data_IF_855203375817
#
_entry.id   IF_855203375817
#
_cell.length_a   1.000
_cell.length_b   1.000
_cell.length_c   1.000
_cell.angle_alpha   90.00
_cell.angle_beta   90.00
_cell.angle_gamma   90.00
#
_symmetry.space_group_name_H-M   'P 1'
#
loop_
_entity.id
_entity.type
_entity.pdbx_description
1 polymer ?
#
# COMPACT_ATOMS: atom_id res chain seq x y z
N UNK A 1 -12.82 -6.39 19.98
CA UNK A 1 -12.72 -6.88 18.30
C UNK A 1 -12.95 -5.63 17.54
N UNK A 2 -11.56 -5.04 17.54
CA UNK A 2 -11.13 -4.04 16.49
C UNK A 2 -11.77 -4.45 15.18
N UNK A 3 -12.58 -3.53 15.15
CA UNK A 3 -12.64 -3.64 13.17
C UNK A 3 -11.44 -3.31 12.27
N UNK A 4 -11.01 -4.24 11.70
CA UNK A 4 -9.88 -4.56 10.88
C UNK A 4 -9.55 -3.39 9.99
N UNK A 5 -9.61 -2.27 10.24
CA UNK A 5 -9.20 -1.27 8.93
C UNK A 5 -7.59 -1.60 8.46
N UNK A 6 -7.37 -1.15 7.19
CA UNK A 6 -6.29 -1.60 6.63
C UNK A 6 -5.80 -0.18 5.83
N UNK A 7 -4.41 -0.06 5.93
CA UNK A 7 -3.87 0.94 5.99
C UNK A 7 -4.62 1.79 4.55
N UNK A 8 -4.96 1.64 3.88
CA UNK A 8 -5.21 2.23 2.46
C UNK A 8 -6.67 2.78 2.97
N UNK A 9 -8.14 2.39 3.70
CA UNK A 9 -9.01 3.01 4.38
C UNK A 9 -8.54 4.12 5.38
N UNK A 10 -7.59 3.91 6.21
CA UNK A 10 -7.23 4.98 6.55
C UNK A 10 -6.22 6.02 6.15
N UNK A 11 -5.89 5.92 5.05
CA UNK A 11 -5.02 7.01 3.54
C UNK A 11 -6.40 7.47 3.38
N UNK A 12 -7.35 7.10 2.88
CA UNK A 12 -8.46 7.17 2.08
C UNK A 12 -9.19 8.46 2.73
N UNK A 13 -9.33 7.76 4.33
CA UNK A 13 -10.11 8.60 5.16
C UNK A 13 -9.81 10.38 5.62
N UNK A 14 -8.29 10.24 5.52
CA UNK A 14 -7.31 11.21 5.64
C UNK A 14 -7.29 12.19 4.63
N UNK A 15 -8.04 11.96 3.76
CA UNK A 15 -7.80 12.63 2.16
C UNK A 15 -6.64 12.85 1.51
N UNK A 16 -5.58 11.93 1.88
CA UNK A 16 -3.63 11.69 1.40
C UNK A 16 -3.67 11.47 0.24
N UNK A 17 -3.76 12.63 -0.45
CA UNK A 17 -2.48 12.46 -1.93
C UNK A 17 -3.22 11.68 -2.67
N UNK A 18 -1.88 10.78 -3.68
CA UNK A 18 -2.26 10.04 -4.61
C UNK A 18 -3.14 9.19 -5.24
N UNK A 19 -3.61 8.41 -3.73
CA UNK A 19 -4.24 7.18 -3.46
C UNK A 19 -5.49 6.71 -3.86
N UNK A 20 -5.99 6.28 -4.67
CA UNK A 20 -7.48 6.32 -5.19
C UNK A 20 -7.92 4.33 -4.48
N UNK A 21 -7.15 3.56 -4.70
CA UNK A 21 -7.65 2.36 -3.75
C UNK A 21 -8.91 1.50 -4.69
N UNK A 22 -8.72 1.51 -6.54
CA UNK A 22 -9.63 1.37 -6.97
C UNK A 22 -10.50 -0.08 -7.07
N UNK A 23 -9.57 -0.65 -6.96
CA UNK A 23 -10.02 -2.54 -6.76
C UNK A 23 -10.65 -2.93 -5.16
N UNK A 24 -10.77 -2.13 -4.23
CA UNK A 24 -11.38 -2.24 -3.45
C UNK A 24 -10.71 -3.51 -2.56
N UNK A 25 -9.25 -3.49 -2.43
CA UNK A 25 -8.78 -4.66 -1.65
C UNK A 25 -8.30 -5.68 -2.61
N UNK A 26 -9.06 -6.26 -3.49
CA UNK A 26 -8.83 -7.08 -4.44
C UNK A 26 -7.15 -7.52 -4.80
N UNK A 27 -6.61 -7.39 -4.58
CA UNK A 27 -4.77 -7.19 -4.87
C UNK A 27 -4.15 -6.92 -6.31
N UNK A 28 -4.81 -6.61 -7.43
CA UNK A 28 -4.43 -6.29 -8.73
C UNK A 28 -4.23 -4.86 -8.77
N UNK A 29 -4.95 -3.72 -8.55
CA UNK A 29 -4.84 -2.80 -9.12
C UNK A 29 -3.61 -1.31 -8.47
N UNK A 30 -2.85 -1.87 -7.81
CA UNK A 30 -2.16 -1.40 -7.43
C UNK A 30 -1.96 0.52 -6.66
N UNK A 31 -3.64 1.17 -7.27
CA UNK A 31 -3.57 2.44 -6.57
C UNK A 31 -3.92 2.45 -5.01
N UNK A 32 -3.14 1.60 -4.35
CA UNK A 32 -3.18 2.06 -3.05
C UNK A 32 -1.77 1.70 -2.46
N UNK A 33 -1.09 1.91 -3.53
CA UNK A 33 0.59 1.75 -3.24
C UNK A 33 0.80 2.69 -2.05
N UNK A 34 1.46 1.88 -0.92
CA UNK A 34 2.23 2.87 0.04
C UNK A 34 4.22 2.59 0.20
N UNK A 35 4.86 3.32 0.72
CA UNK A 35 6.38 3.30 0.97
C UNK A 35 6.60 3.62 2.53
N UNK A 36 6.95 2.23 2.91
CA UNK A 36 7.33 2.14 4.41
C UNK A 36 9.04 2.98 4.83
N UNK A 37 9.40 3.18 5.93
CA UNK A 37 10.49 3.50 6.06
C UNK A 37 11.45 2.24 6.43
N UNK A 38 12.39 1.83 5.76
CA UNK A 38 12.90 0.60 6.31
C UNK A 38 12.92 0.08 8.05
N UNK A 39 13.41 0.86 8.68
CA UNK A 39 12.92 0.19 10.57
C UNK A 39 11.25 -0.19 10.56
N UNK A 40 10.47 0.11 10.00
CA UNK A 40 9.39 -0.45 10.21
C UNK A 40 8.64 -1.31 8.92
N UNK A 41 9.69 -1.52 7.84
CA UNK A 41 9.28 -2.50 7.16
C UNK A 41 9.32 -3.95 7.50
N UNK A 42 10.40 -4.23 8.45
CA UNK A 42 10.59 -5.19 8.73
C UNK A 42 9.50 -5.66 9.71
N UNK A 43 8.80 -4.62 10.21
CA UNK A 43 8.04 -5.11 11.69
C UNK A 43 6.36 -5.05 10.92
N UNK A 44 6.22 -5.19 9.17
CA UNK A 44 5.03 -5.57 8.73
C UNK A 44 5.26 -7.13 8.23
N UNK A 45 3.67 -7.60 8.53
CA UNK A 45 3.40 -8.76 7.75
C UNK A 45 4.27 -9.36 6.91
N UNK A 46 4.87 -10.76 6.77
CA UNK A 46 5.74 -10.92 5.07
C UNK A 46 4.78 -10.56 3.99
N UNK A 47 5.13 -9.99 2.78
CA UNK A 47 4.54 -9.73 1.54
C UNK A 47 4.16 -11.11 1.23
N UNK A 48 2.81 -11.09 0.09
CA UNK A 48 2.48 -12.52 0.10
C UNK A 48 3.17 -12.18 -1.77
N UNK A 49 3.09 -13.33 -1.92
CA UNK A 49 3.68 -13.76 -3.59
C UNK A 49 2.79 -12.77 -4.42
N UNK A 50 1.46 -13.10 -4.75
CA UNK A 50 0.95 -12.28 -5.41
C UNK A 50 0.99 -10.53 -5.52
N UNK A 51 0.77 -9.90 -3.57
CA UNK A 51 1.21 -8.47 -3.62
C UNK A 51 2.61 -8.51 -4.36
N UNK A 52 3.45 -9.34 -4.57
CA UNK A 52 4.72 -8.72 -4.81
C UNK A 52 5.12 -8.70 -6.59
N UNK A 53 4.06 -9.69 -7.01
CA UNK A 53 4.19 -10.17 -8.58
C UNK A 53 3.62 -8.75 -9.28
N UNK A 54 2.04 -8.07 -8.25
CA UNK A 54 1.50 -7.10 -8.51
C UNK A 54 2.21 -5.48 -8.85
N UNK A 55 3.19 -5.52 -7.22
CA UNK A 55 4.10 -4.46 -7.23
C UNK A 55 5.31 -4.32 -7.92
N UNK A 56 5.64 -5.39 -8.87
CA UNK A 56 6.58 -5.76 -9.66
C UNK A 56 6.51 -5.38 -11.16
N UNK A 57 4.73 -5.35 -11.26
CA UNK A 57 4.55 -4.89 -12.73
C UNK A 57 4.65 -3.67 -12.85
N UNK A 58 4.80 -2.43 -11.54
CA UNK A 58 4.75 -1.36 -12.25
C UNK A 58 6.00 -0.25 -12.15
N UNK A 59 6.80 0.17 -13.24
CA UNK A 59 7.59 0.64 -13.42
C UNK A 59 7.87 1.72 -12.87
N UNK A 60 9.17 2.08 -12.28
CA UNK A 60 9.60 2.93 -10.94
C UNK A 60 9.45 2.62 -9.52
N UNK A 61 8.89 1.73 -8.98
CA UNK A 61 8.91 1.45 -7.76
C UNK A 61 10.09 1.42 -6.78
N UNK A 62 10.39 1.82 -5.54
CA UNK A 62 11.24 1.16 -4.80
C UNK A 62 10.97 -0.03 -3.64
N UNK A 63 11.57 -1.08 -4.58
CA UNK A 63 11.48 -2.18 -4.61
C UNK A 63 12.36 -2.31 -2.90
N UNK A 64 11.82 -2.79 -2.39
CA UNK A 64 11.62 -3.26 -0.27
C UNK A 64 11.72 -2.25 0.82
N UNK A 65 10.53 -1.11 -0.06
CA UNK A 65 9.80 -0.54 0.94
C UNK A 65 8.41 -0.31 0.51
N UNK A 66 8.61 -0.43 -0.41
CA UNK A 66 6.92 -0.66 -1.20
C UNK A 66 6.04 -2.03 -0.41
N UNK A 67 4.50 -1.54 -0.51
CA UNK A 67 3.43 -2.61 -0.22
C UNK A 67 1.96 -1.87 -0.42
N UNK A 68 0.91 -2.91 -0.77
CA UNK A 68 -0.07 -2.11 -1.15
C UNK A 68 -0.85 -2.12 0.34
N UNK A 69 -0.99 -0.90 0.62
CA UNK A 69 -1.90 -0.64 1.70
C UNK A 69 -3.23 -1.47 1.99
N UNK A 70 -3.87 -2.03 1.11
CA UNK A 70 -5.09 -2.78 0.99
C UNK A 70 -4.87 -4.54 1.82
N UNK A 71 -3.29 -4.41 1.65
CA UNK A 71 -3.50 -6.30 2.21
C UNK A 71 -2.79 -5.82 3.84
N UNK A 72 -2.21 -4.72 3.91
CA UNK A 72 -1.92 -4.18 5.68
C UNK A 72 -3.25 -3.75 6.49
N UNK A 73 -3.14 -4.87 7.72
CA UNK A 73 -4.32 -4.24 8.15
C UNK A 73 -3.52 -3.70 9.43
N UNK A 74 -3.99 -2.51 9.52
CA UNK A 74 -3.82 -1.76 10.96
C UNK A 74 -3.90 -2.33 12.32
N UNK A 75 -2.58 -2.24 13.15
CA UNK A 75 -2.43 -3.04 14.60
C UNK A 75 -1.75 -2.08 15.32
N UNK A 76 -1.60 -2.51 16.39
CA UNK A 76 -1.67 -1.49 17.81
C UNK A 76 -0.02 -0.79 17.58
N UNK A 77 1.17 -2.17 17.06
CA UNK A 77 2.29 -1.84 17.40
C UNK A 77 2.70 -0.98 15.99
N UNK A 78 1.75 -0.63 14.98
CA UNK A 78 1.66 0.27 13.90
C UNK A 78 1.90 1.57 14.39
N UNK A 79 1.31 2.31 15.57
CA UNK A 79 1.42 3.36 16.70
C UNK A 79 2.10 4.51 16.29
N UNK A 80 2.48 5.82 15.26
CA UNK A 80 3.44 6.47 15.22
C UNK A 80 4.40 6.48 13.77
N UNK A 81 3.92 4.73 13.44
CA UNK A 81 4.61 4.84 11.95
C UNK A 81 4.13 6.01 10.87
N UNK A 82 5.25 6.01 9.99
CA UNK A 82 4.54 7.05 9.12
C UNK A 82 4.59 6.42 7.55
N UNK A 83 3.63 6.83 6.87
CA UNK A 83 4.16 5.96 5.47
C UNK A 83 3.98 7.30 4.36
N UNK A 84 4.80 7.17 3.33
CA UNK A 84 4.63 7.64 2.21
C UNK A 84 3.91 7.41 1.06
N UNK A 85 3.03 8.13 0.19
CA UNK A 85 2.74 8.01 -0.81
C UNK A 85 3.65 7.98 -2.15
N UNK A 86 2.96 7.69 -3.04
CA UNK A 86 4.08 7.68 -4.30
C UNK A 86 3.52 9.22 -4.54
N UNK A 87 4.61 9.83 -6.31
CA UNK A 87 4.16 11.21 -6.60
C UNK A 87 2.64 10.95 -6.91
N UNK A 88 2.61 9.55 -8.07
CA UNK A 88 1.14 9.00 -8.74
C UNK A 88 0.63 8.05 -8.46
N UNK A 89 0.02 7.44 -7.80
CA UNK A 89 -0.80 6.46 -8.32
C UNK A 89 -2.28 6.50 -9.11
N UNK A 90 -1.45 5.61 -10.65
CA UNK A 90 -2.69 5.66 -11.32
C UNK A 90 -3.02 4.35 -11.69
N UNK A 91 -4.21 3.37 -12.00
CA UNK A 91 -4.52 2.22 -12.35
C UNK A 91 -3.17 1.79 -13.98
N UNK A 92 -2.10 1.37 -13.53
CA UNK A 92 -0.92 1.28 -14.64
C UNK A 92 -1.60 0.93 -16.10
N UNK A 93 -2.80 1.32 -16.94
CA UNK A 93 -3.14 1.03 -17.91
C UNK A 93 -2.38 2.57 -18.13
N UNK A 94 -0.68 1.93 -19.12
CA UNK A 94 -0.64 2.89 -19.91
C UNK A 94 -1.06 2.43 -21.15
N UNK A 95 -1.51 3.10 -21.87
CA UNK A 95 -1.80 2.82 -22.96
C UNK A 95 -0.68 1.89 -23.59
N UNK A 96 -1.28 0.81 -24.33
CA UNK A 96 -0.63 0.36 -25.32
C UNK A 96 -1.16 1.25 -26.73
#
# INVERSE_FOLDING_TARGET
MSTGIFVMSFCLAKLVGSLIGFCYASNWCRTCHVYFKPEDYDKLPVISSEELYHIKRDPGQVIGSSRLGCQIRLAKNMEGMEVRLPERTGPGWSEE
#
